data_IF_891342851229
#
_entry.id   IF_891342851229
#
_cell.length_a   1.000
_cell.length_b   1.000
_cell.length_c   1.000
_cell.angle_alpha   90.00
_cell.angle_beta   90.00
_cell.angle_gamma   90.00
#
_symmetry.space_group_name_H-M   'P 1'
#
loop_
_entity.id
_entity.type
_entity.pdbx_description
1 polymer ?
#
# COMPACT_ATOMS: atom_id res chain seq x y z
N UNK A 1 -13.35 25.97 -6.92
CA UNK A 1 -13.82 26.43 -5.51
C UNK A 1 -13.47 27.82 -5.52
N UNK A 2 -14.61 28.42 -5.37
CA UNK A 2 -15.17 29.68 -5.04
C UNK A 2 -15.38 29.66 -3.82
N UNK A 3 -14.84 30.57 -2.23
CA UNK A 3 -14.82 30.88 -1.04
C UNK A 3 -14.62 32.05 -0.85
N UNK A 4 -15.46 33.21 -0.24
CA UNK A 4 -15.35 34.37 0.32
C UNK A 4 -15.12 34.34 1.94
N UNK A 5 -13.69 34.91 1.90
CA UNK A 5 -13.37 35.14 3.62
C UNK A 5 -13.34 36.73 3.62
N UNK A 6 -13.82 36.69 4.94
CA UNK A 6 -13.87 38.22 5.15
C UNK A 6 -13.03 38.48 6.44
N UNK A 7 -11.73 39.34 6.92
CA UNK A 7 -10.74 39.12 8.33
C UNK A 7 -11.47 40.37 8.71
N UNK A 8 -11.89 40.46 9.89
CA UNK A 8 -12.31 41.76 10.48
C UNK A 8 -11.56 42.64 10.78
N UNK A 9 -11.53 44.00 10.75
CA UNK A 9 -10.30 45.01 10.18
C UNK A 9 -9.43 45.04 12.37
N UNK A 10 -9.71 44.41 12.85
CA UNK A 10 -8.74 44.32 14.46
C UNK A 10 -7.85 42.83 14.16
N UNK A 11 -8.33 41.98 13.02
CA UNK A 11 -7.45 40.97 13.47
C UNK A 11 -5.95 41.28 12.31
N UNK A 12 -6.38 42.58 11.77
CA UNK A 12 -5.18 42.34 10.23
C UNK A 12 -3.96 43.21 10.60
N UNK A 13 -4.05 43.50 12.21
CA UNK A 13 -3.06 44.28 12.81
C UNK A 13 -2.50 45.39 12.25
N UNK A 14 -3.33 46.15 11.00
CA UNK A 14 -3.23 47.46 10.43
C UNK A 14 -3.85 48.50 11.15
N UNK A 15 -3.11 49.60 11.70
CA UNK A 15 -3.36 50.81 12.41
C UNK A 15 -4.56 51.87 11.31
N UNK A 16 -5.80 51.87 12.10
CA UNK A 16 -6.87 52.76 11.19
C UNK A 16 -6.61 54.07 11.13
N UNK A 17 -5.25 54.70 11.37
CA UNK A 17 -5.02 56.11 11.36
C UNK A 17 -3.88 55.95 11.21
N UNK A 18 -3.22 56.75 10.28
CA UNK A 18 -1.28 57.24 10.43
C UNK A 18 -1.15 58.39 9.22
N UNK A 19 0.14 58.71 9.02
CA UNK A 19 0.75 59.75 8.47
C UNK A 19 0.40 59.15 6.72
N UNK A 20 -0.09 59.34 5.84
CA UNK A 20 0.01 59.25 4.41
C UNK A 20 1.15 59.04 3.89
N UNK A 21 1.96 59.99 4.89
CA UNK A 21 3.42 59.49 3.98
C UNK A 21 4.29 58.16 4.51
N UNK A 22 3.75 57.88 5.70
CA UNK A 22 4.62 56.60 6.29
C UNK A 22 3.82 55.16 5.88
N UNK A 23 2.58 55.53 5.18
CA UNK A 23 2.06 54.43 4.56
C UNK A 23 2.95 53.60 3.67
N UNK A 24 3.52 52.83 3.94
CA UNK A 24 4.14 51.38 2.95
C UNK A 24 3.38 50.50 2.41
N UNK A 25 3.05 50.83 1.26
CA UNK A 25 1.98 49.46 0.33
C UNK A 25 2.47 48.51 0.40
N UNK A 26 4.34 48.14 0.22
CA UNK A 26 4.74 46.83 0.39
C UNK A 26 4.77 46.45 1.78
N UNK A 27 4.41 46.86 2.86
CA UNK A 27 4.26 46.16 4.15
C UNK A 27 2.77 46.05 4.41
N UNK A 28 1.54 46.82 3.83
CA UNK A 28 0.30 46.32 3.92
C UNK A 28 -0.09 44.94 2.74
N UNK A 29 0.72 45.11 1.84
CA UNK A 29 0.50 43.76 1.23
C UNK A 29 0.93 42.34 1.70
N UNK A 30 2.11 42.65 2.42
CA UNK A 30 1.98 41.20 3.12
C UNK A 30 1.30 40.59 4.28
N UNK A 31 0.16 42.12 5.05
CA UNK A 31 -0.36 41.69 6.06
C UNK A 31 -2.01 41.21 5.33
N UNK A 32 -1.76 41.12 4.08
CA UNK A 32 -2.73 40.57 3.01
C UNK A 32 -2.92 39.42 3.16
N UNK A 33 -3.98 39.09 3.76
CA UNK A 33 -4.73 37.54 3.74
C UNK A 33 -4.31 37.22 2.24
N UNK A 34 -3.19 35.73 2.88
CA UNK A 34 -2.97 34.81 1.37
C UNK A 34 -3.94 33.11 1.02
N UNK A 35 -4.49 32.76 0.63
CA UNK A 35 -5.07 31.26 0.70
C UNK A 35 -3.76 30.42 -0.02
N UNK A 36 -3.63 29.93 1.02
CA UNK A 36 -2.47 28.58 0.11
C UNK A 36 -3.29 27.25 0.38
N UNK A 37 -3.83 26.95 -1.40
CA UNK A 37 -4.31 25.73 -1.81
C UNK A 37 -3.52 24.66 -1.60
N UNK A 38 -3.57 23.65 -0.41
CA UNK A 38 -2.98 22.52 -0.31
C UNK A 38 -3.66 22.05 -1.75
N UNK A 39 -2.90 21.50 -2.23
CA UNK A 39 -2.79 19.99 -3.21
C UNK A 39 -2.81 18.44 -2.61
N UNK A 40 -4.54 18.18 -2.80
CA UNK A 40 -4.51 16.99 -2.08
C UNK A 40 -3.46 15.64 -2.71
N UNK A 41 -3.23 15.82 -4.15
CA UNK A 41 -2.94 14.56 -4.73
C UNK A 41 -0.90 15.36 -4.75
N UNK A 42 -1.14 14.97 -3.55
CA UNK A 42 0.43 14.82 -3.04
C UNK A 42 0.97 13.51 -3.03
N UNK A 43 1.94 13.32 -4.32
CA UNK A 43 2.70 12.00 -3.77
C UNK A 43 3.41 11.56 -2.73
N UNK A 44 3.60 12.29 -1.89
CA UNK A 44 4.19 11.87 -0.89
C UNK A 44 3.17 11.80 0.53
N UNK A 45 2.19 12.05 1.07
CA UNK A 45 1.00 11.62 1.47
C UNK A 45 0.41 10.31 0.59
N UNK A 46 0.23 10.46 -0.47
CA UNK A 46 -0.23 8.81 -0.84
C UNK A 46 0.63 7.96 -0.57
N UNK A 47 2.01 8.20 -0.62
CA UNK A 47 3.08 6.48 -0.14
C UNK A 47 2.83 6.83 1.40
N UNK A 48 3.48 8.21 2.24
CA UNK A 48 3.18 7.59 3.28
C UNK A 48 2.06 6.77 3.99
N UNK A 49 1.28 7.07 3.56
CA UNK A 49 -0.23 6.18 4.24
C UNK A 49 -0.24 5.43 3.88
N UNK A 50 0.61 4.53 2.43
CA UNK A 50 0.73 3.36 1.73
C UNK A 50 1.45 2.67 3.02
N UNK A 51 2.64 3.42 3.57
CA UNK A 51 3.55 2.73 4.04
C UNK A 51 3.05 2.28 5.84
N UNK A 52 1.78 3.38 6.10
CA UNK A 52 1.15 2.67 7.34
C UNK A 52 -0.05 1.71 6.96
N UNK A 53 0.19 1.08 6.02
CA UNK A 53 -0.52 -0.29 5.65
C UNK A 53 0.41 -1.57 5.23
N UNK A 54 1.96 -1.00 5.36
CA UNK A 54 2.75 -2.14 4.69
C UNK A 54 2.76 -3.52 5.33
N UNK A 55 2.64 -3.12 6.36
CA UNK A 55 2.80 -4.59 7.67
C UNK A 55 1.70 -5.10 7.01
N UNK A 56 0.40 -5.33 6.79
CA UNK A 56 -0.48 -5.71 6.53
C UNK A 56 -0.56 -6.05 4.86
N UNK A 57 0.43 -5.21 3.95
CA UNK A 57 0.14 -5.93 2.26
C UNK A 57 1.26 -7.04 2.82
N UNK A 58 2.25 -6.66 3.13
CA UNK A 58 3.26 -7.48 3.21
C UNK A 58 2.73 -8.99 3.66
N UNK A 59 2.09 -9.26 4.66
CA UNK A 59 1.46 -10.39 5.75
C UNK A 59 0.40 -11.12 4.15
N UNK A 60 -0.28 -10.35 3.60
CA UNK A 60 -0.90 -10.70 2.60
C UNK A 60 -0.37 -11.29 1.56
N UNK A 61 0.40 -10.82 1.09
CA UNK A 61 1.35 -11.27 -0.03
C UNK A 61 2.15 -12.74 0.40
N UNK A 62 2.71 -12.80 2.00
CA UNK A 62 2.54 -14.22 2.96
C UNK A 62 2.21 -15.22 2.80
N UNK A 63 1.08 -14.49 2.91
CA UNK A 63 -0.23 -15.40 3.52
C UNK A 63 -0.42 -16.07 2.24
N UNK A 64 -0.67 -15.44 0.52
CA UNK A 64 -0.79 -16.13 -0.77
C UNK A 64 0.10 -17.18 -0.96
N UNK A 65 1.58 -16.69 -0.76
CA UNK A 65 2.78 -17.63 -0.73
C UNK A 65 2.57 -18.45 -0.04
N UNK A 66 2.20 -18.94 1.17
CA UNK A 66 2.10 -19.78 2.08
C UNK A 66 0.44 -20.78 1.67
N UNK A 67 -0.08 -20.39 1.21
CA UNK A 67 -1.41 -21.13 0.99
C UNK A 67 -1.14 -21.33 -0.25
N UNK A 68 -0.22 -20.90 -1.44
CA UNK A 68 0.18 -21.68 -2.59
C UNK A 68 1.07 -22.79 -2.26
N UNK A 69 2.03 -22.24 -1.56
CA UNK A 69 3.25 -23.53 -1.14
C UNK A 69 2.09 -24.80 -0.27
N UNK A 70 1.13 -24.34 0.55
CA UNK A 70 0.39 -25.07 1.30
C UNK A 70 -0.36 -26.57 -0.11
N UNK A 71 -0.78 -25.54 -0.92
CA UNK A 71 -1.97 -26.27 -1.86
C UNK A 71 -0.76 -27.33 -3.07
N UNK A 72 0.47 -26.79 -3.33
CA UNK A 72 1.25 -27.25 -4.50
C UNK A 72 2.10 -28.49 -3.89
N UNK A 73 2.17 -28.49 -2.43
CA UNK A 73 3.34 -29.20 -1.45
C UNK A 73 4.27 -29.35 -1.99
N UNK A 74 5.21 -27.99 -2.24
CA UNK A 74 6.67 -27.90 -2.88
C UNK A 74 7.17 -27.08 -1.58
N UNK A 75 8.18 -27.91 -0.98
CA UNK A 75 8.91 -26.86 0.27
C UNK A 75 9.46 -25.41 -0.21
N UNK A 76 9.36 -24.64 0.24
CA UNK A 76 9.67 -23.21 -0.18
C UNK A 76 10.99 -22.98 0.56
N UNK A 77 12.03 -22.81 0.26
CA UNK A 77 13.24 -22.55 0.58
C UNK A 77 13.27 -20.96 1.73
N UNK A 78 13.47 -20.69 3.37
CA UNK A 78 13.19 -19.45 3.84
C UNK A 78 13.67 -18.02 2.79
N UNK A 79 14.92 -18.15 1.98
CA UNK A 79 15.71 -17.60 1.43
C UNK A 79 14.30 -17.05 0.19
N UNK A 80 13.61 -17.34 -0.20
CA UNK A 80 12.13 -17.18 -1.23
C UNK A 80 11.29 -16.15 -0.32
N UNK A 81 11.00 -16.25 0.91
CA UNK A 81 10.00 -15.51 1.48
C UNK A 81 11.07 -14.19 1.71
N UNK A 82 12.51 -14.24 2.25
CA UNK A 82 12.89 -12.56 1.86
C UNK A 82 12.99 -12.27 0.84
N UNK A 83 13.22 -12.49 0.03
CA UNK A 83 13.34 -12.07 -1.46
C UNK A 83 11.95 -11.49 -2.04
N UNK A 84 10.78 -12.38 -1.93
CA UNK A 84 9.54 -11.70 -2.08
C UNK A 84 9.30 -10.26 -1.04
N UNK A 85 9.66 -10.25 0.23
CA UNK A 85 9.26 -9.12 1.07
C UNK A 85 10.45 -8.06 1.03
N UNK A 86 11.47 -8.32 -0.01
CA UNK A 86 12.38 -6.93 -0.13
C UNK A 86 11.67 -6.79 -1.78
N UNK A 87 11.31 -7.56 -2.24
CA UNK A 87 10.40 -7.28 -3.68
C UNK A 87 9.41 -6.38 -3.32
N UNK A 88 8.95 -6.36 -2.14
CA UNK A 88 7.53 -5.79 -1.32
C UNK A 88 8.32 -4.10 -1.14
N UNK A 89 9.38 -4.25 -0.45
CA UNK A 89 9.93 -2.73 -0.06
C UNK A 89 10.43 -2.07 -1.09
N UNK A 90 10.89 -2.91 -2.21
CA UNK A 90 11.08 -1.89 -3.66
C UNK A 90 10.21 -1.37 -3.93
N UNK A 91 9.03 -2.05 -4.35
CA UNK A 91 7.71 -1.79 -4.85
C UNK A 91 7.64 -0.21 -4.20
N UNK A 92 7.20 -0.24 -2.99
CA UNK A 92 7.09 1.58 -2.36
C UNK A 92 8.07 2.58 -2.69
N UNK A 93 9.68 2.03 -2.74
CA UNK A 93 10.34 2.79 -3.66
C UNK A 93 9.99 3.38 -4.66
N UNK A 94 9.53 1.95 -6.19
CA UNK A 94 9.17 2.49 -7.14
C UNK A 94 8.18 3.31 -7.13
N UNK A 95 6.71 3.29 -6.22
CA UNK A 95 5.76 3.99 -6.15
C UNK A 95 6.09 5.23 -6.10
N UNK A 96 6.96 5.57 -4.97
CA UNK A 96 7.39 7.03 -4.40
C UNK A 96 8.32 7.37 -6.03
N UNK A 97 9.27 7.17 -6.13
CA UNK A 97 9.97 7.72 -7.59
C UNK A 97 9.16 7.90 -8.56
N UNK A 98 8.38 7.15 -9.01
CA UNK A 98 7.06 7.25 -10.22
C UNK A 98 6.02 8.47 -9.65
N UNK A 99 5.36 8.41 -8.84
CA UNK A 99 4.72 9.19 -8.33
C UNK A 99 5.03 10.49 -8.20
N UNK A 100 6.07 10.96 -8.51
CA UNK A 100 6.77 12.56 -8.18
C UNK A 100 7.19 12.76 -10.15
N UNK A 101 6.94 12.03 -10.97
CA UNK A 101 7.44 11.91 -12.08
C UNK A 101 5.90 12.06 -13.03
N UNK A 102 5.22 11.39 -12.45
CA UNK A 102 3.88 10.96 -13.35
C UNK A 102 2.56 11.56 -12.53
N UNK A 103 2.49 11.51 -11.22
CA UNK A 103 1.23 11.35 -10.23
C UNK A 103 1.46 9.70 -10.02
N UNK A 104 0.29 9.22 -8.86
CA UNK A 104 -0.32 8.69 -8.46
C UNK A 104 -0.53 7.30 -9.53
N UNK A 105 -1.65 7.19 -9.63
CA UNK A 105 -2.59 6.35 -10.68
C UNK A 105 -1.27 5.66 -11.79
N UNK A 106 -0.48 6.16 -12.47
CA UNK A 106 0.33 5.57 -13.62
C UNK A 106 1.78 4.99 -12.78
N UNK A 107 2.13 5.68 -12.03
CA UNK A 107 2.64 5.19 -10.98
C UNK A 107 2.51 3.62 -10.63
N UNK A 108 1.57 3.84 -9.92
CA UNK A 108 1.03 2.32 -9.16
C UNK A 108 0.63 1.05 -9.83
N UNK A 109 0.70 1.47 -11.28
CA UNK A 109 0.45 0.73 -12.18
C UNK A 109 1.85 0.31 -13.19
N UNK A 110 2.53 1.13 -13.07
CA UNK A 110 3.93 1.01 -13.18
C UNK A 110 4.80 -0.13 -12.22
N UNK A 111 4.46 0.39 -11.07
CA UNK A 111 5.47 -0.17 -9.69
C UNK A 111 4.70 -1.46 -9.45
N UNK A 112 3.47 -1.97 -9.27
CA UNK A 112 2.59 -2.72 -9.41
C UNK A 112 2.71 -3.99 -10.50
N UNK A 113 2.29 -2.93 -11.58
CA UNK A 113 3.17 -4.37 -12.84
C UNK A 113 4.53 -5.05 -12.91
N UNK A 114 5.37 -3.98 -12.58
CA UNK A 114 6.96 -4.71 -12.67
C UNK A 114 6.95 -5.78 -11.56
N UNK A 115 6.52 -5.51 -9.74
CA UNK A 115 6.84 -6.30 -9.02
C UNK A 115 5.82 -7.56 -9.10
N UNK A 116 4.63 -7.51 -9.50
CA UNK A 116 3.83 -8.46 -10.11
C UNK A 116 4.46 -9.38 -11.02
N UNK A 117 5.25 -8.76 -12.10
CA UNK A 117 6.07 -9.16 -13.47
C UNK A 117 7.07 -10.16 -12.46
N UNK A 118 7.80 -9.71 -11.53
CA UNK A 118 9.03 -10.13 -10.95
C UNK A 118 8.03 -11.63 -10.53
N UNK A 119 7.89 -11.05 -9.67
CA UNK A 119 7.07 -12.35 -8.24
C UNK A 119 6.74 -13.46 -9.27
N UNK A 120 5.76 -13.20 -10.66
CA UNK A 120 4.98 -14.05 -11.31
C UNK A 120 5.93 -15.07 -11.62
N UNK A 121 6.78 -14.16 -12.75
CA UNK A 121 8.47 -14.69 -13.10
C UNK A 121 8.81 -15.55 -12.39
N UNK A 122 9.38 -15.33 -11.27
CA UNK A 122 10.05 -15.78 -9.93
C UNK A 122 9.14 -17.76 -9.92
N UNK A 123 7.81 -17.30 -9.41
CA UNK A 123 7.25 -17.96 -8.82
C UNK A 123 7.10 -19.38 -9.82
N UNK A 124 7.05 -18.87 -11.58
CA UNK A 124 7.04 -19.75 -12.71
C UNK A 124 8.89 -20.83 -12.62
N UNK A 125 9.69 -19.94 -12.01
CA UNK A 125 10.68 -20.64 -12.58
C UNK A 125 10.98 -21.75 -11.23
N UNK A 126 10.34 -21.19 -10.15
CA UNK A 126 10.15 -22.08 -8.72
C UNK A 126 9.53 -23.20 -8.54
N UNK A 127 8.05 -23.27 -9.04
CA UNK A 127 7.14 -24.55 -8.80
C UNK A 127 6.95 -24.72 -10.18
N UNK A 128 7.57 -23.96 -11.83
CA UNK A 128 7.06 -24.66 -12.93
C UNK A 128 6.01 -23.88 -13.59
N UNK A 129 5.88 -24.16 -14.94
CA UNK A 129 5.39 -22.94 -15.69
C UNK A 129 3.82 -23.03 -15.55
N UNK A 130 3.28 -24.15 -15.36
CA UNK A 130 1.76 -24.43 -15.28
C UNK A 130 1.10 -23.13 -13.92
N UNK A 131 2.63 -23.15 -13.20
CA UNK A 131 1.87 -22.23 -11.64
C UNK A 131 2.10 -20.47 -11.92
N UNK A 132 2.97 -20.28 -12.95
CA UNK A 132 3.01 -18.93 -13.48
C UNK A 132 1.49 -17.97 -13.21
N UNK A 133 0.49 -18.69 -14.07
CA UNK A 133 -0.40 -17.99 -14.21
C UNK A 133 -1.48 -17.78 -13.25
N UNK A 134 -1.77 -18.73 -12.58
CA UNK A 134 -2.40 -18.72 -11.14
C UNK A 134 -1.35 -18.21 -9.56
N UNK A 135 -0.46 -18.13 -9.71
CA UNK A 135 0.41 -16.90 -9.06
C UNK A 135 0.25 -15.65 -9.67
N UNK A 136 0.35 -15.30 -10.64
CA UNK A 136 0.15 -14.11 -11.47
C UNK A 136 -1.30 -13.31 -10.89
N UNK A 137 -2.16 -14.29 -11.02
CA UNK A 137 -4.07 -13.87 -10.69
C UNK A 137 -3.64 -13.79 -9.11
N UNK A 138 -3.49 -14.28 -8.60
CA UNK A 138 -3.47 -14.50 -7.14
C UNK A 138 -2.34 -12.68 -6.46
N UNK A 139 -1.59 -12.51 -7.26
CA UNK A 139 -0.79 -11.07 -7.34
C UNK A 139 -1.55 -9.49 -7.78
N UNK A 140 -1.86 -10.05 -8.63
CA UNK A 140 -3.19 -9.25 -9.26
C UNK A 140 -4.47 -9.01 -8.21
N UNK A 141 -4.64 -9.75 -7.79
CA UNK A 141 -6.21 -9.71 -6.64
C UNK A 141 -5.42 -8.60 -5.43
N UNK A 142 -4.36 -9.26 -5.24
CA UNK A 142 -3.63 -8.33 -3.84
C UNK A 142 -2.93 -7.34 -4.43
N UNK A 143 -2.38 -6.89 -5.58
CA UNK A 143 -2.44 -5.61 -5.89
C UNK A 143 -3.29 -4.58 -6.26
N UNK A 144 -4.40 -5.35 -6.69
CA UNK A 144 -5.47 -4.71 -7.28
C UNK A 144 -6.20 -4.13 -5.58
N UNK A 145 -6.10 -5.11 -4.83
CA UNK A 145 -6.70 -4.47 -3.64
C UNK A 145 -5.80 -3.14 -2.74
N UNK A 146 -4.72 -3.72 -2.84
CA UNK A 146 -4.02 -2.12 -2.76
C UNK A 146 -4.18 -0.74 -3.19
N UNK A 147 -4.73 -0.79 -4.59
CA UNK A 147 -4.93 0.18 -5.17
C UNK A 147 -6.15 0.47 -4.87
N UNK A 148 -7.17 0.10 -4.78
CA UNK A 148 -8.69 0.19 -3.73
C UNK A 148 -8.09 0.89 -2.15
N UNK A 149 -7.27 0.41 -1.27
CA UNK A 149 -7.02 0.79 -0.53
C UNK A 149 -6.12 2.07 -0.08
N UNK A 150 -5.41 2.33 -1.42
CA UNK A 150 -4.36 3.39 -1.17
C UNK A 150 -5.56 4.58 -1.69
N UNK A 151 -6.70 4.46 -2.89
CA UNK A 151 -7.41 5.31 -3.36
C UNK A 151 -8.88 5.52 -2.36
N UNK A 152 -8.96 4.89 -1.94
CA UNK A 152 -9.99 4.93 -0.85
C UNK A 152 -9.51 5.81 0.61
N UNK A 153 -9.09 7.29 0.96
CA UNK A 153 -8.37 7.87 1.89
C UNK A 153 -9.67 8.11 3.06
N UNK A 154 -11.01 7.55 2.85
CA UNK A 154 -11.44 7.72 4.40
C UNK A 154 -11.78 6.37 4.70
N UNK A 155 -11.82 5.49 3.83
CA UNK A 155 -12.54 4.01 4.38
C UNK A 155 -11.42 3.03 4.44
N UNK A 156 -10.03 3.26 4.28
CA UNK A 156 -9.18 2.42 4.38
C UNK A 156 -8.76 1.30 5.01
N UNK A 157 -9.24 1.50 6.59
CA UNK A 157 -9.03 0.88 7.79
C UNK A 157 -10.21 -0.43 7.54
N UNK A 158 -11.34 0.36 7.16
CA UNK A 158 -12.63 -0.56 6.88
C UNK A 158 -12.61 -1.83 5.92
N UNK A 159 -11.78 -1.64 4.90
CA UNK A 159 -11.42 -2.39 3.79
C UNK A 159 -10.33 -2.88 4.46
N UNK A 160 -9.32 -2.41 4.70
CA UNK A 160 -8.01 -3.64 5.20
C UNK A 160 -8.31 -4.66 6.10
N UNK A 161 -9.19 -4.35 7.13
CA UNK A 161 -9.87 -4.79 8.05
C UNK A 161 -10.68 -5.85 7.95
N UNK A 162 -11.76 -5.80 6.87
CA UNK A 162 -12.65 -6.49 6.23
C UNK A 162 -11.66 -7.45 4.92
N UNK A 163 -10.98 -6.99 4.35
CA UNK A 163 -9.75 -7.80 3.87
C UNK A 163 -8.92 -8.91 4.68
N UNK A 164 -8.47 -8.56 5.89
CA UNK A 164 -7.74 -9.33 6.42
C UNK A 164 -8.38 -10.65 7.09
N UNK A 165 -10.00 -10.11 7.48
CA UNK A 165 -10.93 -10.91 8.20
C UNK A 165 -10.76 -12.11 7.23
N UNK A 166 -11.29 -11.85 5.76
CA UNK A 166 -11.67 -12.76 4.59
C UNK A 166 -10.75 -13.33 4.44
N UNK A 167 -9.11 -12.74 4.32
CA UNK A 167 -8.25 -13.62 3.77
C UNK A 167 -7.84 -14.78 5.09
N UNK A 168 -7.93 -14.39 5.82
CA UNK A 168 -8.10 -15.38 7.34
C UNK A 168 -9.01 -16.41 7.23
N UNK A 169 -9.96 -16.15 7.19
CA UNK A 169 -11.24 -17.17 6.98
C UNK A 169 -11.42 -18.11 5.68
N UNK A 170 -10.63 -17.41 4.48
CA UNK A 170 -10.36 -18.38 3.70
C UNK A 170 -9.21 -19.01 3.60
N UNK A 171 -8.59 -18.73 4.43
CA UNK A 171 -7.38 -19.61 5.20
C UNK A 171 -7.36 -20.64 5.48
N UNK A 172 -8.32 -20.25 6.68
CA UNK A 172 -8.68 -21.30 7.26
C UNK A 172 -9.76 -22.55 6.77
N UNK A 173 -10.49 -22.39 6.08
CA UNK A 173 -11.22 -22.92 4.88
C UNK A 173 -10.51 -23.21 4.17
N UNK A 174 -9.71 -22.90 3.70
CA UNK A 174 -8.84 -24.39 2.57
C UNK A 174 -8.21 -24.91 3.56
N UNK A 175 -7.22 -24.95 4.90
CA UNK A 175 -6.44 -25.37 5.12
C UNK A 175 -7.21 -26.88 6.48
N UNK A 176 -8.26 -26.46 6.33
CA UNK A 176 -8.97 -27.30 7.25
C UNK A 176 -9.10 -28.75 7.22
N UNK A 177 -8.76 -29.46 6.10
CA UNK A 177 -8.37 -30.71 5.78
C UNK A 177 -6.94 -31.27 5.84
N UNK A 178 -6.30 -30.19 6.14
CA UNK A 178 -4.69 -30.19 6.18
C UNK A 178 -4.35 -31.59 7.22
N UNK A 179 -3.40 -32.52 7.15
CA UNK A 179 -3.04 -33.29 8.26
C UNK A 179 -1.52 -32.32 8.62
N UNK A 180 -1.71 -31.61 9.57
CA UNK A 180 -0.18 -30.22 10.16
C UNK A 180 0.66 -31.16 11.03
N UNK A 181 0.12 -32.58 11.45
CA UNK A 181 0.58 -33.20 12.25
C UNK A 181 1.21 -34.84 11.67
N UNK A 182 2.40 -35.00 11.36
CA UNK A 182 3.00 -35.85 10.73
C UNK A 182 2.23 -37.14 11.61
N UNK A 183 1.79 -38.22 11.21
CA UNK A 183 1.16 -39.34 11.64
C UNK A 183 2.21 -40.07 12.25
N UNK A 184 2.46 -39.99 13.53
CA UNK A 184 3.39 -40.76 13.98
C UNK A 184 2.82 -42.07 14.34
N UNK A 185 2.61 -43.14 13.30
CA UNK A 185 2.35 -44.39 13.86
C UNK A 185 4.07 -44.68 14.46
N UNK A 186 3.82 -45.04 15.32
CA UNK A 186 4.40 -45.61 16.18
C UNK A 186 5.05 -47.22 15.92
N UNK A 187 5.62 -48.16 15.61
CA UNK A 187 5.26 -49.30 15.15
C UNK A 187 5.94 -50.30 16.51
N UNK A 188 5.00 -51.38 16.86
CA UNK A 188 5.24 -52.25 18.13
C UNK A 188 6.30 -52.81 17.68
N UNK A 189 7.22 -53.02 18.62
CA UNK A 189 8.11 -53.79 19.20
C UNK A 189 7.59 -54.95 19.61
N UNK A 190 7.98 -55.93 18.60
CA UNK A 190 7.80 -57.55 18.49
C UNK A 190 8.76 -58.55 19.36
N UNK A 191 8.34 -58.65 21.09
CA UNK A 191 9.35 -59.41 21.88
C UNK A 191 9.88 -60.61 21.15
#
# INVERSE_FOLDING_TARGET
FSASWSIPFLARGIAAQGDAKALNVQKLSRRAMSVKLVNPDNPYQNVNRALKYAVLFIGLVFLAYFLFETLVAVKVHAAQYVLVGLAQCVFYLLLLAFGEQFGFTPAFLLAAGATIALTALYAGVVFGRQYRLRAGVVFLATYGLLYVLMRMEDFALMVGALTAFVAIAFTMYLTRNISWYGDHRTMPSTK
#
